data_IF_423406640055
#
_entry.id   IF_423406640055
#
_cell.length_a   1.000
_cell.length_b   1.000
_cell.length_c   1.000
_cell.angle_alpha   90.00
_cell.angle_beta   90.00
_cell.angle_gamma   90.00
#
_symmetry.space_group_name_H-M   'P 1'
#
loop_
_entity.id
_entity.type
_entity.pdbx_description
1 polymer ?
#
# COMPACT_ATOMS: atom_id res chain seq x y z
N UNK A 1 5.16 15.91 -13.03
CA UNK A 1 6.30 14.97 -14.39
C UNK A 1 6.35 13.82 -13.12
N UNK A 2 5.80 12.44 -13.80
CA UNK A 2 5.55 11.36 -13.20
C UNK A 2 7.28 10.50 -13.10
N UNK A 3 6.90 9.43 -11.81
CA UNK A 3 8.27 8.67 -12.01
C UNK A 3 7.97 7.47 -12.99
N UNK A 4 8.86 7.35 -13.89
CA UNK A 4 9.16 5.98 -14.80
C UNK A 4 9.92 4.97 -13.69
N UNK A 5 9.04 3.47 -13.51
CA UNK A 5 9.92 2.33 -12.75
C UNK A 5 9.72 1.52 -13.94
N UNK A 6 10.75 0.46 -13.81
CA UNK A 6 11.15 -0.61 -14.53
C UNK A 6 10.48 -1.91 -13.47
N UNK A 7 9.68 -2.80 -14.32
CA UNK A 7 9.20 -3.99 -13.54
C UNK A 7 9.23 -4.92 -14.50
N UNK A 8 9.16 -6.54 -13.97
CA UNK A 8 8.98 -7.40 -14.38
C UNK A 8 7.53 -7.82 -14.64
N UNK A 9 7.20 -8.52 -15.95
CA UNK A 9 5.89 -8.84 -15.83
C UNK A 9 5.97 -10.12 -17.01
N UNK A 10 5.92 -11.11 -15.93
CA UNK A 10 5.94 -12.37 -16.82
C UNK A 10 7.48 -12.70 -17.37
N UNK A 11 8.54 -12.77 -16.94
CA UNK A 11 9.63 -12.35 -17.32
C UNK A 11 10.25 -11.46 -17.94
N UNK A 12 9.17 -10.53 -18.83
CA UNK A 12 9.78 -9.49 -19.73
C UNK A 12 10.00 -8.01 -18.54
N UNK A 13 10.45 -7.46 -18.97
CA UNK A 13 10.76 -6.02 -18.51
C UNK A 13 9.86 -4.69 -19.00
N UNK A 14 8.97 -4.45 -18.58
CA UNK A 14 8.36 -3.24 -18.86
C UNK A 14 8.55 -2.00 -18.25
N UNK A 15 8.24 -0.80 -18.64
CA UNK A 15 8.53 0.76 -18.07
C UNK A 15 7.47 1.42 -17.52
N UNK A 16 6.35 1.42 -16.66
CA UNK A 16 5.31 1.74 -16.21
C UNK A 16 5.96 3.66 -15.70
N UNK A 17 5.57 4.39 -16.37
CA UNK A 17 4.99 5.71 -15.82
C UNK A 17 4.30 5.98 -14.83
N UNK A 18 4.29 6.09 -13.35
CA UNK A 18 3.41 6.62 -12.28
C UNK A 18 3.35 8.20 -12.43
N UNK A 19 2.46 9.01 -12.51
CA UNK A 19 2.32 10.40 -12.58
C UNK A 19 1.41 10.70 -11.32
N UNK A 20 0.56 9.90 -10.69
CA UNK A 20 -0.95 9.81 -9.78
C UNK A 20 -0.47 8.92 -8.36
N UNK A 21 -0.76 8.99 -7.43
CA UNK A 21 -0.62 8.20 -5.98
C UNK A 21 -2.18 8.43 -5.43
N UNK A 22 -2.88 7.25 -5.61
CA UNK A 22 -4.18 7.50 -4.95
C UNK A 22 -3.85 6.18 -3.48
N UNK A 23 -3.79 6.27 -2.51
CA UNK A 23 -3.74 5.64 -1.04
C UNK A 23 -5.15 5.15 -0.67
N UNK A 24 -5.71 4.13 -1.39
CA UNK A 24 -7.03 4.11 -0.62
C UNK A 24 -7.19 3.00 0.86
N UNK A 25 -7.58 3.22 1.89
CA UNK A 25 -8.46 3.19 3.18
C UNK A 25 -9.45 2.89 3.18
N UNK A 26 -9.99 2.37 4.58
CA UNK A 26 -11.40 2.07 4.92
C UNK A 26 -11.75 1.09 3.49
N UNK A 27 -11.42 0.01 3.39
CA UNK A 27 -11.44 -0.51 2.07
C UNK A 27 -12.31 -2.38 2.38
N UNK A 28 -12.60 -1.93 3.34
CA UNK A 28 -13.21 -3.73 4.08
C UNK A 28 -14.74 -3.42 3.01
N UNK A 29 -15.20 -4.74 3.10
CA UNK A 29 -16.08 -4.89 2.00
C UNK A 29 -17.53 -5.35 3.84
N UNK A 30 -16.65 -5.17 5.18
CA UNK A 30 -17.76 -5.56 6.38
C UNK A 30 -17.90 -3.70 6.48
N UNK A 31 -19.02 -3.04 5.78
CA UNK A 31 -18.87 -1.91 6.17
C UNK A 31 -19.20 -1.87 7.42
N UNK A 32 -20.18 -2.52 8.58
CA UNK A 32 -20.20 -1.78 9.58
C UNK A 32 -19.13 -2.16 10.48
N UNK A 33 -18.15 -3.06 10.28
CA UNK A 33 -17.31 -3.14 10.97
C UNK A 33 -16.33 -1.46 10.67
N UNK A 34 -15.64 -1.21 9.88
CA UNK A 34 -15.62 0.16 8.90
C UNK A 34 -16.41 1.34 10.23
N UNK A 35 -17.71 1.15 10.17
CA UNK A 35 -18.09 2.48 10.83
C UNK A 35 -18.04 2.20 12.31
N UNK A 36 -18.07 0.95 13.10
CA UNK A 36 -17.70 0.78 14.23
C UNK A 36 -16.86 0.91 14.32
N UNK A 37 -15.41 0.84 13.89
CA UNK A 37 -14.16 1.38 14.03
C UNK A 37 -13.71 3.37 13.80
N UNK A 38 -14.64 3.95 12.74
CA UNK A 38 -14.93 5.25 13.11
C UNK A 38 -15.64 5.99 14.09
N UNK A 39 -16.60 5.40 15.02
CA UNK A 39 -17.41 5.80 16.12
C UNK A 39 -16.04 5.58 17.26
N UNK A 40 -15.05 4.65 17.26
CA UNK A 40 -14.83 4.17 18.15
C UNK A 40 -13.54 4.92 18.67
N UNK A 41 -13.01 5.57 16.91
CA UNK A 41 -11.72 6.54 17.12
C UNK A 41 -12.35 8.40 17.18
N UNK A 42 -13.53 8.62 16.91
CA UNK A 42 -14.36 9.72 17.18
C UNK A 42 -14.50 9.93 18.83
N UNK A 43 -14.57 8.69 19.54
CA UNK A 43 -14.56 9.13 21.16
C UNK A 43 -13.07 9.03 21.69
N UNK A 44 -11.84 9.17 20.51
CA UNK A 44 -11.00 9.44 20.97
C UNK A 44 -10.33 11.21 20.91
N UNK A 45 -11.37 11.78 20.02
CA UNK A 45 -11.78 13.43 20.05
C UNK A 45 -11.21 13.46 18.58
N UNK A 46 -11.10 12.54 17.79
CA UNK A 46 -10.30 12.62 16.29
C UNK A 46 -11.83 13.35 15.18
N UNK A 47 -11.59 14.15 14.65
CA UNK A 47 -12.57 14.54 13.92
C UNK A 47 -12.42 13.79 12.24
N UNK A 48 -12.70 12.93 12.22
CA UNK A 48 -12.62 11.84 10.64
C UNK A 48 -14.20 11.95 10.22
N UNK A 49 -13.49 12.27 7.99
CA UNK A 49 -14.34 12.19 7.53
C UNK A 49 -15.63 10.69 7.86
N UNK A 50 -16.61 10.52 7.25
CA UNK A 50 -17.44 9.10 7.20
C UNK A 50 -17.48 8.61 6.12
N UNK A 51 -16.34 9.16 5.11
CA UNK A 51 -15.99 8.51 3.40
C UNK A 51 -15.29 7.17 3.95
N UNK A 52 -15.57 6.38 3.13
CA UNK A 52 -15.58 4.66 2.75
C UNK A 52 -15.53 4.04 1.43
N UNK A 53 -14.75 4.18 0.29
CA UNK A 53 -13.11 4.27 0.69
C UNK A 53 -12.57 5.34 0.99
N UNK A 54 -11.55 5.86 1.83
CA UNK A 54 -10.85 7.10 1.76
C UNK A 54 -9.85 7.45 1.00
N UNK A 55 -9.37 8.19 -0.10
CA UNK A 55 -8.21 8.21 -0.78
C UNK A 55 -7.36 9.77 -0.11
N UNK A 56 -5.76 9.69 0.09
CA UNK A 56 -5.15 9.93 0.10
C UNK A 56 -4.32 10.09 -1.26
N UNK A 57 -4.17 11.35 -1.70
CA UNK A 57 -2.97 11.85 -2.36
C UNK A 57 -1.62 11.59 -1.90
N UNK A 58 -0.50 11.18 -2.69
CA UNK A 58 0.85 10.68 -2.75
C UNK A 58 1.46 11.49 -3.42
N UNK A 59 2.72 12.52 -3.70
CA UNK A 59 3.56 13.39 -4.77
C UNK A 59 3.91 11.98 -4.89
N UNK A 60 3.99 11.75 -6.81
CA UNK A 60 4.06 10.91 -7.72
C UNK A 60 5.38 10.45 -7.70
N UNK A 61 6.50 11.30 -7.48
CA UNK A 61 7.82 10.51 -7.34
C UNK A 61 7.93 9.64 -6.06
N UNK A 62 7.19 9.68 -4.93
CA UNK A 62 7.32 8.71 -3.43
C UNK A 62 7.16 7.65 -3.92
N UNK A 63 7.95 6.69 -4.81
CA UNK A 63 7.80 5.59 -4.67
C UNK A 63 8.91 4.77 -5.15
N UNK A 64 9.14 3.76 -5.00
CA UNK A 64 10.02 3.23 -5.11
C UNK A 64 10.68 1.33 -5.47
N UNK A 65 11.27 0.78 -5.98
CA UNK A 65 11.37 -0.46 -5.85
C UNK A 65 12.56 -0.76 -5.46
N UNK A 66 13.53 0.24 -4.56
CA UNK A 66 15.15 -0.39 -3.93
C UNK A 66 14.63 -0.59 -2.52
N UNK A 67 15.16 -1.35 -1.66
CA UNK A 67 15.21 -2.06 -0.73
C UNK A 67 15.51 -1.36 0.65
N UNK A 68 15.89 -0.11 0.74
CA UNK A 68 16.48 0.66 1.51
C UNK A 68 15.61 1.81 1.48
N UNK A 69 15.01 2.69 2.86
CA UNK A 69 14.64 3.42 2.64
C UNK A 69 15.55 4.73 3.99
N UNK A 70 15.67 5.80 3.25
CA UNK A 70 16.34 6.53 4.84
C UNK A 70 15.50 7.74 5.41
N UNK A 71 15.82 7.92 6.22
CA UNK A 71 14.65 8.56 7.53
C UNK A 71 15.73 9.19 8.59
N UNK A 72 14.85 10.39 8.90
CA UNK A 72 15.42 11.02 9.87
C UNK A 72 14.73 10.58 11.27
N UNK A 73 16.50 10.36 12.14
CA UNK A 73 16.20 9.18 13.15
C UNK A 73 15.36 9.80 14.22
N UNK A 74 14.56 8.85 15.13
CA UNK A 74 13.97 9.20 16.56
C UNK A 74 12.29 9.79 16.18
N UNK A 75 11.97 9.20 15.07
CA UNK A 75 10.49 9.09 14.54
C UNK A 75 9.76 7.75 14.43
N UNK A 76 8.33 7.13 15.18
CA UNK A 76 8.04 6.04 15.11
C UNK A 76 7.31 5.51 13.56
N UNK A 77 7.56 4.62 13.04
CA UNK A 77 7.34 4.29 11.32
C UNK A 77 6.52 2.99 11.51
N UNK A 78 5.71 2.84 10.26
CA UNK A 78 5.49 1.21 10.50
C UNK A 78 5.03 1.04 8.96
N UNK A 79 5.18 -0.51 8.64
CA UNK A 79 4.71 -0.64 7.16
C UNK A 79 3.21 -1.30 7.10
N UNK A 80 2.56 -1.08 6.28
CA UNK A 80 1.01 -1.44 5.86
C UNK A 80 1.30 -2.27 4.49
N UNK A 81 1.06 -3.37 4.36
CA UNK A 81 0.96 -3.72 2.93
C UNK A 81 -0.23 -3.81 2.49
N UNK A 82 -0.45 -3.90 1.10
CA UNK A 82 -1.35 -3.44 -0.04
C UNK A 82 -1.37 -3.70 -0.92
N UNK A 83 -2.41 -4.49 -1.31
CA UNK A 83 -2.15 -4.08 -2.73
C UNK A 83 -2.43 -2.99 -3.58
N UNK A 84 -2.09 -3.42 -5.08
CA UNK A 84 -2.09 -1.95 -6.12
C UNK A 84 -2.31 -2.38 -7.58
N UNK A 85 -3.27 -1.37 -7.83
CA UNK A 85 -3.93 -1.13 -9.44
C UNK A 85 -2.51 -0.40 -9.79
N UNK A 86 -1.66 -0.74 -10.97
CA UNK A 86 -1.45 0.17 -11.81
C UNK A 86 -1.84 0.35 -12.89
N UNK A 87 -2.04 1.63 -13.51
CA UNK A 87 -3.01 2.02 -14.91
C UNK A 87 -1.12 2.61 -15.28
N UNK A 88 -1.20 2.40 -16.86
CA UNK A 88 -0.26 2.85 -17.81
C UNK A 88 -1.35 4.02 -18.63
N UNK A 89 -0.50 4.80 -19.88
CA UNK A 89 -1.08 5.86 -20.37
C UNK A 89 -2.26 5.19 -21.66
N UNK A 90 -2.56 3.64 -21.64
CA UNK A 90 -3.81 3.37 -22.15
C UNK A 90 -4.61 2.57 -21.23
N UNK A 91 -4.93 2.87 -19.93
CA UNK A 91 -5.82 2.31 -18.84
C UNK A 91 -5.05 0.87 -18.92
N UNK A 92 -4.57 -0.17 -19.42
CA UNK A 92 -4.18 -1.40 -19.13
C UNK A 92 -3.32 -1.42 -17.45
N UNK A 93 -4.41 -2.29 -17.01
CA UNK A 93 -3.66 -2.49 -15.07
C UNK A 93 -3.43 -3.94 -15.19
N UNK A 94 -2.27 -3.40 -14.11
CA UNK A 94 -1.00 -4.33 -13.32
C UNK A 94 -1.53 -4.34 -12.03
N UNK A 95 -1.59 -5.96 -11.80
CA UNK A 95 -1.50 -5.71 -10.05
C UNK A 95 -0.20 -6.37 -8.98
N UNK A 96 -0.19 -5.32 -8.40
CA UNK A 96 1.19 -5.16 -7.61
C UNK A 96 1.03 -5.35 -6.18
N UNK A 97 1.90 -5.44 -5.02
CA UNK A 97 1.79 -5.39 -3.80
C UNK A 97 3.00 -4.22 -3.30
N UNK A 98 2.51 -3.22 -2.25
CA UNK A 98 3.55 -2.34 -2.00
C UNK A 98 3.35 -2.13 -0.22
N UNK A 99 4.04 -1.43 -0.05
CA UNK A 99 3.93 -1.09 1.79
C UNK A 99 3.50 0.51 1.81
N UNK A 100 2.33 1.03 2.59
CA UNK A 100 2.03 2.17 2.63
C UNK A 100 2.85 2.71 4.04
N UNK A 101 4.48 2.85 4.19
CA UNK A 101 4.78 2.98 5.32
C UNK A 101 4.99 4.08 5.73
N UNK A 102 4.33 4.44 6.98
CA UNK A 102 3.60 6.02 7.80
C UNK A 102 4.44 6.12 8.51
N UNK A 103 4.40 7.37 9.03
CA UNK A 103 5.31 8.46 9.71
C UNK A 103 4.22 7.92 11.40
N UNK A 104 4.20 7.16 11.96
CA UNK A 104 3.03 7.28 13.10
C UNK A 104 3.18 8.64 13.89
N UNK A 105 3.92 9.24 14.37
CA UNK A 105 3.82 10.47 15.23
C UNK A 105 3.48 11.56 13.96
N UNK A 106 3.65 11.73 12.86
CA UNK A 106 3.05 12.74 12.40
C UNK A 106 1.56 11.91 12.28
N UNK A 107 1.14 10.90 12.10
CA UNK A 107 0.21 10.35 11.43
C UNK A 107 -0.96 11.41 12.68
N UNK A 108 -0.66 11.07 13.84
CA UNK A 108 -1.32 12.07 15.07
C UNK A 108 -2.06 13.20 14.98
N UNK A 109 -0.83 14.04 14.32
CA UNK A 109 -1.16 15.61 13.71
C UNK A 109 -2.30 15.20 12.01
N UNK A 110 -1.87 14.67 11.16
CA UNK A 110 -2.35 14.95 10.05
C UNK A 110 -1.90 13.61 9.11
N UNK A 111 -2.67 12.63 8.62
CA UNK A 111 -2.54 11.34 8.01
C UNK A 111 -1.94 11.82 6.39
N UNK A 112 -2.43 12.79 5.95
CA UNK A 112 -1.90 12.91 4.46
C UNK A 112 -0.25 13.38 4.92
N UNK A 113 0.01 14.43 5.33
CA UNK A 113 1.43 14.36 5.30
C UNK A 113 2.36 12.98 6.49
N UNK A 114 1.91 12.70 7.09
CA UNK A 114 2.20 11.20 7.31
C UNK A 114 2.83 10.30 6.25
N UNK A 115 1.94 10.24 5.40
CA UNK A 115 2.06 9.69 4.53
C UNK A 115 3.10 10.09 3.08
N UNK A 116 3.62 11.53 3.09
CA UNK A 116 4.28 11.90 2.57
C UNK A 116 5.74 11.91 2.85
N UNK A 117 6.21 11.31 4.01
CA UNK A 117 7.40 11.14 4.50
C UNK A 117 8.48 9.93 4.18
N UNK A 118 7.60 9.07 3.40
CA UNK A 118 8.71 7.92 2.99
C UNK A 118 8.28 7.34 1.58
N UNK A 119 8.85 7.22 0.79
CA UNK A 119 8.38 6.30 -0.16
C UNK A 119 7.97 5.69 -0.32
N UNK A 120 6.85 4.96 -1.16
CA UNK A 120 5.96 3.72 -1.33
C UNK A 120 6.75 2.88 -2.11
N UNK A 121 6.97 1.36 -1.10
CA UNK A 121 8.43 0.59 -1.96
C UNK A 121 7.64 -0.58 -2.23
N UNK A 122 7.46 -0.63 -3.46
CA UNK A 122 6.58 -1.35 -4.40
C UNK A 122 7.53 -2.77 -4.65
N UNK A 123 6.74 -3.99 -5.03
CA UNK A 123 7.73 -4.83 -5.47
C UNK A 123 7.74 -4.85 -7.10
N UNK A 124 9.27 -5.32 -7.81
CA UNK A 124 9.56 -5.08 -9.24
C UNK A 124 8.72 -6.15 -9.41
N UNK A 125 7.85 -6.74 -8.92
CA UNK A 125 7.35 -7.95 -10.03
C UNK A 125 5.74 -7.43 -9.89
N UNK A 126 5.44 -7.71 -11.12
CA UNK A 126 3.64 -7.33 -11.76
C UNK A 126 3.04 -8.48 -12.47
N UNK A 127 1.37 -8.49 -12.04
CA UNK A 127 0.73 -9.80 -12.63
C UNK A 127 -0.06 -9.07 -13.80
N UNK A 128 -0.38 -9.52 -14.44
CA UNK A 128 -1.44 -8.64 -15.17
C UNK A 128 -3.16 -8.80 -14.91
N UNK A 129 -3.79 -7.79 -14.88
CA UNK A 129 -5.35 -7.61 -14.34
C UNK A 129 -5.96 -8.87 -14.20
N UNK A 130 -5.96 -9.43 -15.67
CA UNK A 130 -6.75 -10.68 -16.51
C UNK A 130 -6.42 -11.80 -16.33
N UNK A 131 -5.50 -11.88 -15.04
CA UNK A 131 -4.80 -13.17 -15.02
C UNK A 131 -5.61 -13.37 -13.56
N UNK A 132 -5.50 -12.98 -12.37
CA UNK A 132 -6.00 -12.79 -11.37
C UNK A 132 -7.47 -12.20 -10.88
N UNK A 133 -8.20 -11.56 -11.99
CA UNK A 133 -9.43 -11.33 -11.55
C UNK A 133 -10.39 -12.31 -11.16
N UNK A 134 -10.67 -13.13 -11.88
CA UNK A 134 -11.30 -14.92 -12.01
C UNK A 134 -11.77 -15.22 -10.35
N UNK A 135 -10.83 -15.29 -9.81
CA UNK A 135 -9.88 -15.65 -8.19
C UNK A 135 -9.90 -14.95 -7.45
N UNK A 136 -9.91 -13.03 -7.68
CA UNK A 136 -9.72 -12.59 -6.85
C UNK A 136 -9.30 -12.66 -5.61
N UNK A 137 -10.62 -12.93 -5.10
CA UNK A 137 -10.72 -12.96 -3.75
C UNK A 137 -10.39 -14.08 -2.95
N UNK A 138 -8.91 -15.40 -3.84
CA UNK A 138 -8.40 -16.09 -3.17
C UNK A 138 -7.53 -15.53 -2.98
N UNK A 139 -6.75 -14.44 -3.38
CA UNK A 139 -5.59 -14.22 -3.59
C UNK A 139 -5.31 -13.68 -1.79
N UNK A 140 -3.99 -13.96 -1.50
CA UNK A 140 -4.13 -13.62 -0.04
C UNK A 140 -2.53 -12.38 0.17
N UNK A 141 -2.76 -11.36 0.50
CA UNK A 141 -1.55 -10.48 1.03
C UNK A 141 -1.23 -10.82 2.88
N UNK A 142 0.24 -11.22 2.73
CA UNK A 142 0.92 -11.10 3.85
C UNK A 142 2.23 -9.64 4.21
N UNK A 143 2.40 -9.33 5.24
CA UNK A 143 3.40 -8.76 6.08
C UNK A 143 4.37 -9.31 7.18
N UNK A 144 5.27 -9.64 6.89
CA UNK A 144 6.12 -10.03 8.32
C UNK A 144 7.14 -8.23 8.60
N UNK A 145 7.53 -8.19 10.17
CA UNK A 145 8.47 -7.90 10.60
C UNK A 145 10.07 -8.25 11.13
N UNK A 146 11.04 -7.79 11.00
CA UNK A 146 11.95 -8.46 11.52
C UNK A 146 12.41 -8.49 12.87
N UNK A 147 12.23 -9.31 13.88
CA UNK A 147 12.47 -9.12 15.29
C UNK A 147 13.79 -10.27 15.63
N UNK A 148 14.98 -9.60 15.89
CA UNK A 148 16.34 -10.17 16.31
C UNK A 148 16.64 -11.17 14.89
N UNK A 149 16.77 -10.73 14.37
CA UNK A 149 16.77 -11.27 12.77
C UNK A 149 15.94 -12.33 12.05
N UNK A 150 14.86 -12.12 12.73
CA UNK A 150 13.62 -13.60 12.22
C UNK A 150 12.22 -12.82 11.56
N UNK A 151 11.49 -13.10 10.68
CA UNK A 151 10.65 -12.82 10.46
C UNK A 151 9.36 -13.50 11.05
N UNK A 152 9.17 -12.42 11.73
CA UNK A 152 7.39 -12.56 12.61
C UNK A 152 6.60 -11.90 11.40
N UNK A 153 5.51 -13.10 11.35
CA UNK A 153 3.94 -12.48 10.83
C UNK A 153 3.24 -11.48 11.44
N UNK A 154 3.49 -10.69 10.57
CA UNK A 154 2.81 -9.08 11.07
C UNK A 154 1.26 -8.86 10.56
N UNK A 155 1.15 -9.21 9.26
CA UNK A 155 -0.36 -8.92 8.44
C UNK A 155 -0.63 -10.03 7.87
N UNK A 156 -2.07 -10.53 7.99
CA UNK A 156 -2.41 -11.67 6.87
C UNK A 156 -3.62 -11.45 6.68
N UNK A 157 -4.43 -11.76 5.50
CA UNK A 157 -5.68 -11.68 4.88
C UNK A 157 -5.94 -11.68 3.79
N UNK A 158 -6.86 -12.75 3.40
CA UNK A 158 -7.77 -12.80 1.94
C UNK A 158 -8.55 -11.15 1.68
N UNK A 159 -7.84 -11.48 0.34
CA UNK A 159 -8.79 -10.31 -0.56
C UNK A 159 -10.22 -10.21 -0.79
N UNK A 160 -10.79 -11.57 -0.60
CA UNK A 160 -12.76 -11.33 -0.46
C UNK A 160 -12.85 -10.27 0.85
N UNK A 161 -11.81 -9.85 1.93
CA UNK A 161 -12.19 -8.85 3.03
C UNK A 161 -12.23 -7.90 2.82
N UNK A 162 -11.95 -7.13 1.18
CA UNK A 162 -11.59 -5.89 1.09
C UNK A 162 -12.19 -5.69 -0.37
N UNK A 163 -12.80 -4.36 -0.66
CA UNK A 163 -13.30 -4.17 -1.64
C UNK A 163 -12.61 -4.60 -3.30
N UNK A 164 -13.53 -4.88 -4.42
CA UNK A 164 -12.98 -5.50 -5.23
C UNK A 164 -12.18 -4.45 -6.07
N UNK A 165 -10.96 -4.69 -6.91
CA UNK A 165 -10.79 -4.09 -8.01
C UNK A 165 -11.52 -2.80 -8.86
N UNK A 166 -12.51 -3.40 -9.27
CA UNK A 166 -13.73 -2.58 -10.19
C UNK A 166 -13.99 -1.34 -9.38
N UNK A 167 -14.32 -1.72 -8.07
CA UNK A 167 -15.19 -0.74 -6.79
C UNK A 167 -14.18 0.29 -7.08
N UNK A 168 -12.69 -0.16 -6.18
CA UNK A 168 -11.68 0.56 -5.98
C UNK A 168 -11.47 1.75 -7.18
N UNK A 169 -11.10 1.17 -8.23
CA UNK A 169 -11.18 1.63 -9.60
C UNK A 169 -12.36 3.13 -9.92
N UNK A 170 -13.11 2.53 -9.57
CA UNK A 170 -14.84 3.43 -9.97
C UNK A 170 -14.55 4.41 -8.74
N UNK A 171 -14.34 4.25 -8.06
CA UNK A 171 -14.00 5.42 -6.54
C UNK A 171 -13.20 6.49 -6.98
N UNK A 172 -11.80 5.70 -7.45
CA UNK A 172 -10.78 6.53 -7.73
C UNK A 172 -11.22 7.35 -9.00
N UNK A 173 -11.52 6.74 -9.84
CA UNK A 173 -11.96 7.61 -10.90
C UNK A 173 -12.96 9.14 -10.15
N UNK A 174 -14.28 8.96 -9.54
CA UNK A 174 -14.49 9.80 -8.99
C UNK A 174 -13.95 10.82 -8.35
N UNK A 175 -12.76 10.71 -7.88
CA UNK A 175 -11.83 11.57 -6.88
C UNK A 175 -10.74 12.59 -7.71
N UNK A 176 -10.56 11.56 -9.27
CA UNK A 176 -9.43 12.41 -10.04
C UNK A 176 -10.13 13.56 -10.68
N UNK A 177 -9.20 14.06 -11.07
CA UNK A 177 -9.61 15.27 -11.91
C UNK A 177 -10.43 14.83 -13.50
N UNK A 178 -11.58 15.12 -13.57
CA UNK A 178 -12.09 14.53 -15.12
C UNK A 178 -12.05 13.08 -15.05
N UNK A 179 -12.21 12.29 -13.91
CA UNK A 179 -11.98 10.78 -14.44
C UNK A 179 -10.67 10.02 -14.49
N UNK A 180 -9.56 11.58 -14.82
CA UNK A 180 -8.49 10.35 -15.20
C UNK A 180 -7.38 9.78 -14.49
N UNK A 181 -7.41 8.52 -14.02
CA UNK A 181 -6.93 7.61 -13.48
C UNK A 181 -5.55 6.86 -14.76
N UNK A 182 -5.64 7.39 -15.64
CA UNK A 182 -3.83 7.02 -16.57
C UNK A 182 -2.71 7.21 -15.48
N UNK A 183 -1.71 6.38 -15.54
CA UNK A 183 -0.36 6.53 -15.21
C UNK A 183 -0.62 6.61 -13.86
N UNK A 184 -1.66 6.03 -13.29
CA UNK A 184 -1.76 5.90 -11.62
C UNK A 184 -1.54 4.69 -11.11
N UNK A 185 -0.55 4.60 -9.81
CA UNK A 185 -1.00 3.63 -8.35
C UNK A 185 -1.88 3.87 -7.83
N UNK A 186 -2.90 2.93 -7.51
CA UNK A 186 -4.28 2.98 -7.16
C UNK A 186 -4.20 1.68 -5.97
N UNK A 187 -3.56 1.94 -4.47
CA UNK A 187 -3.69 0.98 -3.42
C UNK A 187 -4.74 0.87 -2.95
N UNK A 188 -4.67 -0.66 -2.48
CA UNK A 188 -6.32 -1.26 -2.04
C UNK A 188 -6.84 -1.28 -0.67
N UNK A 189 -5.53 -0.81 0.31
CA UNK A 189 -6.02 -0.91 1.62
C UNK A 189 -5.10 -2.13 2.19
N UNK A 190 -5.11 -1.45 3.47
CA UNK A 190 -4.42 -2.60 4.21
C UNK A 190 -5.17 -4.04 5.19
N UNK A 191 -4.88 -4.51 5.86
CA UNK A 191 -5.52 -5.78 6.76
C UNK A 191 -5.09 -4.89 8.37
N UNK A 192 -5.54 -5.01 9.23
CA UNK A 192 -5.45 -4.96 11.23
C UNK A 192 -3.93 -5.41 11.58
N UNK A 193 -3.37 -5.38 12.15
CA UNK A 193 -1.80 -6.28 12.61
C UNK A 193 -2.63 -7.53 13.42
N UNK A 194 -1.83 -8.49 13.01
CA UNK A 194 -2.34 -9.89 14.02
C UNK A 194 -2.90 -9.48 15.48
N UNK A 195 -1.45 -8.71 16.23
CA UNK A 195 -1.61 -8.50 17.65
C UNK A 195 -2.44 -7.33 17.98
N UNK A 196 -2.63 -6.37 17.14
CA UNK A 196 -3.57 -5.62 17.36
C UNK A 196 -2.48 -4.30 17.25
N UNK A 197 -1.25 -4.69 17.94
CA UNK A 197 -0.57 -3.23 18.14
C UNK A 197 0.10 -3.06 17.13
N UNK A 198 0.98 -2.29 16.49
CA UNK A 198 1.64 -1.28 15.62
C UNK A 198 3.42 -1.59 15.57
N UNK A 199 4.13 -2.18 15.03
CA UNK A 199 4.99 -2.70 15.55
C UNK A 199 6.11 -1.58 14.79
N UNK A 200 7.31 -1.29 15.43
CA UNK A 200 8.00 -0.22 14.68
C UNK A 200 9.27 -0.52 14.44
N UNK A 201 9.42 -1.95 13.69
CA UNK A 201 10.57 -3.07 13.04
C UNK A 201 11.23 -1.62 12.12
N UNK A 202 12.81 -1.61 11.45
CA UNK A 202 13.07 -1.48 10.87
C UNK A 202 13.32 -1.78 9.47
N UNK A 203 12.93 -3.37 9.19
CA UNK A 203 13.16 -4.16 8.34
C UNK A 203 11.60 -4.94 8.12
N UNK A 204 11.08 -4.61 6.86
CA UNK A 204 9.53 -4.93 6.64
C UNK A 204 9.56 -6.09 5.31
N UNK A 205 9.06 -7.29 5.45
CA UNK A 205 8.62 -7.87 4.33
C UNK A 205 7.01 -8.22 3.88
N UNK A 206 7.06 -8.36 2.72
CA UNK A 206 6.00 -8.19 1.88
C UNK A 206 5.16 -9.04 0.65
N UNK A 207 4.21 -9.80 0.47
CA UNK A 207 3.51 -10.64 -0.43
C UNK A 207 2.72 -9.82 -0.67
N UNK A 208 1.78 -10.71 -2.13
CA UNK A 208 0.56 -10.95 -2.88
C UNK A 208 1.13 -12.41 -3.11
N UNK A 209 -0.27 -13.05 -2.47
CA UNK A 209 0.13 -15.10 -2.97
C UNK A 209 -1.13 -14.82 -3.76
N UNK A 210 -0.76 -15.79 -4.84
CA UNK A 210 -1.92 -16.58 -5.61
C UNK A 210 -1.90 -18.11 -5.16
N UNK A 211 -3.04 -18.46 -4.56
CA UNK A 211 -2.88 -19.65 -4.27
C UNK A 211 -3.18 -21.12 -5.30
N UNK A 212 -4.16 -20.34 -6.20
CA UNK A 212 -4.92 -20.88 -7.56
C UNK A 212 -3.48 -21.20 -8.69
N UNK A 213 -2.58 -20.03 -9.13
CA UNK A 213 -1.51 -20.64 -10.02
C UNK A 213 -0.71 -20.77 -8.94
N UNK A 214 -0.27 -21.00 -7.53
CA UNK A 214 0.70 -21.10 -6.64
C UNK A 214 2.35 -20.17 -6.88
N UNK A 215 1.82 -19.00 -7.38
CA UNK A 215 2.62 -17.60 -7.63
C UNK A 215 2.44 -17.46 -6.53
N UNK A 216 3.40 -15.95 -6.47
CA UNK A 216 3.99 -14.74 -5.48
C UNK A 216 4.78 -13.74 -5.88
N UNK A 217 3.86 -12.45 -5.61
CA UNK A 217 5.15 -11.18 -6.24
C UNK A 217 5.66 -11.08 -4.12
N UNK A 218 6.55 -10.91 -4.07
CA UNK A 218 7.28 -10.09 -2.94
C UNK A 218 8.54 -9.25 -2.90
N UNK A 219 8.61 -8.97 -1.54
CA UNK A 219 9.57 -7.82 -2.01
C UNK A 219 9.56 -7.45 -0.24
N UNK A 220 11.13 -6.90 0.17
CA UNK A 220 11.57 -6.70 1.64
C UNK A 220 12.27 -5.02 1.08
N UNK A 221 12.31 -4.47 2.61
CA UNK A 221 13.20 -3.32 2.53
C UNK A 221 12.96 -3.34 4.22
N UNK A 222 14.62 -2.33 4.17
CA UNK A 222 14.90 -1.41 5.41
C UNK A 222 14.72 -0.33 5.39
N UNK A 223 14.58 0.45 7.20
CA UNK A 223 14.56 1.61 7.52
C UNK A 223 16.14 1.97 7.75
N UNK A 224 16.70 3.06 7.10
CA UNK A 224 17.97 3.06 7.28
C UNK A 224 18.11 4.62 7.92
N UNK A 225 18.93 5.05 9.38
CA UNK A 225 19.05 6.41 9.90
C UNK A 225 19.97 7.71 8.43
N UNK A 226 19.53 8.54 8.16
CA UNK A 226 20.61 9.12 8.04
C UNK A 226 21.88 9.25 8.28
N UNK A 227 22.85 9.14 7.78
CA UNK A 227 24.45 8.73 8.66
C UNK A 227 25.30 9.74 7.76
N UNK A 228 24.52 11.13 6.96
CA UNK A 228 26.22 11.78 6.38
C UNK A 228 26.15 12.78 7.07
N UNK A 229 24.73 12.98 8.07
CA UNK A 229 24.97 14.51 8.82
C UNK A 229 25.59 13.90 10.68
N UNK A 230 26.41 14.63 10.89
CA UNK A 230 26.43 14.78 12.67
C UNK A 230 25.24 14.82 13.19
N UNK A 231 25.06 14.49 14.19
CA UNK A 231 23.84 14.57 15.39
C UNK A 231 24.45 15.77 16.12
#
# INVERSE_FOLDING_TARGET
>A
MGKKLEFNLDGQKIAVCIDKQLLAGRTSRDIEEVKKHLEELRKTGVQLSDEAPIFHAKISDRITTETVLEYVPGRKSSGEVEFVLLTDEKEQIYVGVCSDHTDRDLQTYNTNLAKQVFDTPISPELWRYEDVIEHWDELVMRAWVIEDGKPVLYQEGKLEEMLRPEEILEKAREKAVGGDIKNALITGGTFPTLSGDLNYSNEFVFELYDPIKEKRIKHQYKIEPIKWIKK
#
